data_IF_755272782354
#
_entry.id   IF_755272782354
#
_cell.length_a   1.000
_cell.length_b   1.000
_cell.length_c   1.000
_cell.angle_alpha   90.00
_cell.angle_beta   90.00
_cell.angle_gamma   90.00
#
_symmetry.space_group_name_H-M   'P 1'
#
loop_
_entity.id
_entity.type
_entity.pdbx_description
1 polymer ?
#
# COMPACT_ATOMS: atom_id res chain seq x y z
N UNK A 1 21.01 39.78 11.61
CA UNK A 1 21.08 39.06 12.73
C UNK A 1 21.50 37.22 13.01
N UNK A 2 22.50 36.95 13.65
CA UNK A 2 22.74 35.49 13.82
C UNK A 2 21.54 34.84 14.16
N UNK A 3 20.72 34.08 13.63
CA UNK A 3 19.97 33.11 14.78
C UNK A 3 20.68 32.08 15.39
N UNK A 4 20.84 32.14 16.43
CA UNK A 4 21.49 31.24 17.69
C UNK A 4 20.66 29.69 17.11
N UNK A 5 20.58 28.75 16.96
CA UNK A 5 20.36 27.44 17.05
C UNK A 5 20.39 27.04 18.16
N UNK A 6 21.13 27.41 19.21
CA UNK A 6 21.18 26.60 20.27
C UNK A 6 20.91 28.01 21.37
N UNK A 7 19.80 27.48 22.36
CA UNK A 7 19.01 27.90 23.24
C UNK A 7 20.10 28.46 24.53
N UNK A 8 20.44 29.91 25.25
CA UNK A 8 21.65 30.17 25.71
C UNK A 8 20.66 29.30 27.81
N UNK A 9 19.41 29.05 27.29
CA UNK A 9 19.18 28.42 28.58
C UNK A 9 19.19 26.87 28.77
N UNK A 10 20.06 25.98 27.64
CA UNK A 10 20.82 24.72 27.73
C UNK A 10 21.80 24.60 28.27
N UNK A 11 21.98 23.96 28.90
CA UNK A 11 23.81 23.14 29.48
C UNK A 11 24.03 22.49 27.75
N UNK A 12 25.55 22.81 28.34
CA UNK A 12 26.27 22.06 27.31
C UNK A 12 25.84 20.44 27.11
N UNK A 13 26.07 20.32 28.37
CA UNK A 13 25.61 18.53 28.42
C UNK A 13 24.34 18.14 27.55
N UNK A 14 23.14 19.14 28.07
CA UNK A 14 21.98 18.64 27.33
C UNK A 14 21.99 19.23 25.79
N UNK A 15 22.85 19.87 25.50
CA UNK A 15 23.44 19.95 23.91
C UNK A 15 24.38 18.45 23.19
N UNK A 16 24.61 17.95 23.73
CA UNK A 16 25.79 17.17 23.26
C UNK A 16 24.81 16.00 23.61
N UNK A 17 23.94 16.13 24.33
CA UNK A 17 23.14 14.36 24.52
C UNK A 17 22.14 14.21 23.67
N UNK A 18 21.27 15.99 23.57
CA UNK A 18 20.43 15.92 21.75
C UNK A 18 20.95 15.87 20.90
N UNK A 19 22.27 16.13 20.61
CA UNK A 19 23.28 15.74 19.00
C UNK A 19 23.49 14.15 19.21
N UNK A 20 23.45 13.87 20.16
CA UNK A 20 24.25 11.90 20.18
C UNK A 20 22.46 11.39 20.13
N UNK A 21 21.41 11.52 20.81
CA UNK A 21 20.34 11.53 20.63
C UNK A 21 19.51 11.32 18.95
N UNK A 22 19.78 12.68 18.03
CA UNK A 22 19.48 13.06 16.99
C UNK A 22 20.49 12.22 16.23
N UNK A 23 21.40 11.90 16.15
CA UNK A 23 22.72 11.58 15.63
C UNK A 23 21.87 9.15 15.17
N UNK A 24 21.77 8.97 16.46
CA UNK A 24 20.76 7.65 16.51
C UNK A 24 19.28 7.67 15.81
N UNK A 25 18.17 8.51 16.54
CA UNK A 25 17.01 8.83 15.54
C UNK A 25 16.83 9.26 14.13
N UNK A 26 17.53 9.96 13.45
CA UNK A 26 17.67 10.30 12.76
C UNK A 26 17.79 9.39 11.56
N UNK A 27 19.05 8.69 11.64
CA UNK A 27 18.84 7.07 10.86
C UNK A 27 18.01 6.59 10.63
N UNK A 28 17.44 5.84 11.78
CA UNK A 28 16.51 4.81 12.25
C UNK A 28 15.00 5.32 11.48
N UNK A 29 14.69 6.58 11.58
CA UNK A 29 13.81 7.54 11.31
C UNK A 29 13.77 7.67 9.71
N UNK A 30 14.97 7.56 9.22
CA UNK A 30 15.42 7.67 7.84
C UNK A 30 14.80 6.44 6.77
N UNK A 31 15.13 5.53 7.95
CA UNK A 31 15.81 3.72 7.73
C UNK A 31 13.71 3.53 7.42
N UNK A 32 13.48 3.55 8.48
CA UNK A 32 11.62 3.35 8.70
C UNK A 32 10.74 4.15 7.39
N UNK A 33 11.16 5.40 7.46
CA UNK A 33 10.57 5.73 6.38
C UNK A 33 10.83 5.43 5.19
N UNK A 34 11.73 5.07 4.56
CA UNK A 34 12.21 3.88 3.41
C UNK A 34 11.45 3.07 2.92
N UNK A 35 11.85 2.18 4.07
CA UNK A 35 11.07 0.96 4.31
C UNK A 35 8.92 1.14 4.24
N UNK A 36 8.79 2.03 4.61
CA UNK A 36 6.85 2.60 4.79
C UNK A 36 6.91 3.13 3.04
N UNK A 37 7.64 3.79 2.53
CA UNK A 37 7.56 4.10 1.34
C UNK A 37 6.45 3.96 0.21
N UNK A 38 6.78 2.31 -0.31
CA UNK A 38 6.08 1.80 -1.95
C UNK A 38 4.73 1.16 -0.67
N UNK A 39 4.54 1.45 0.47
CA UNK A 39 3.19 1.68 1.34
C UNK A 39 2.58 2.63 0.72
N UNK A 40 3.31 3.54 0.55
CA UNK A 40 2.69 5.21 0.64
C UNK A 40 2.07 5.34 -0.61
N UNK A 41 1.93 4.35 -1.74
CA UNK A 41 1.40 4.49 -2.86
C UNK A 41 0.31 3.56 -2.86
N UNK A 42 -0.97 3.81 -3.55
CA UNK A 42 -1.76 2.87 -4.25
C UNK A 42 -1.24 2.54 -5.47
N UNK A 43 -1.51 1.51 -5.90
CA UNK A 43 -1.01 0.90 -7.04
C UNK A 43 -2.36 1.62 -7.61
N UNK A 44 -1.93 2.11 -9.40
CA UNK A 44 -2.69 2.48 -10.16
C UNK A 44 -3.33 1.12 -11.22
N UNK A 45 -4.37 1.15 -10.94
CA UNK A 45 -4.96 -0.08 -11.59
C UNK A 45 -6.02 0.26 -12.92
N UNK A 46 -6.78 -0.76 -14.10
CA UNK A 46 -7.75 -0.44 -14.62
C UNK A 46 -8.97 -1.42 -14.01
N UNK A 47 -10.01 -1.27 -14.28
CA UNK A 47 -11.23 -2.16 -13.66
C UNK A 47 -10.66 -3.48 -14.82
N UNK A 48 -10.08 -3.50 -15.94
CA UNK A 48 -10.04 -4.51 -17.09
C UNK A 48 -8.68 -5.24 -16.49
N UNK A 49 -7.97 -4.70 -15.46
CA UNK A 49 -6.73 -5.22 -14.61
C UNK A 49 -7.62 -6.34 -13.65
N UNK A 50 -7.82 -5.15 -12.75
CA UNK A 50 -8.86 -6.42 -11.86
C UNK A 50 -9.66 -7.28 -12.24
N UNK A 51 -10.27 -7.65 -12.99
CA UNK A 51 -11.24 -8.30 -13.82
C UNK A 51 -10.01 -9.54 -14.47
N UNK A 52 -8.90 -8.94 -14.52
CA UNK A 52 -7.64 -10.39 -15.34
C UNK A 52 -7.46 -11.30 -13.92
N UNK A 53 -7.07 -10.18 -12.99
CA UNK A 53 -7.12 -11.03 -11.44
C UNK A 53 -7.69 -12.04 -10.66
N UNK A 54 -9.13 -11.46 -11.47
CA UNK A 54 -10.16 -12.08 -10.27
C UNK A 54 -10.50 -13.43 -11.97
N UNK A 55 -10.33 -13.49 -12.89
CA UNK A 55 -10.90 -14.18 -13.82
C UNK A 55 -9.85 -15.29 -13.63
N UNK A 56 -8.36 -14.83 -13.53
CA UNK A 56 -7.71 -15.73 -13.56
C UNK A 56 -7.53 -16.46 -12.37
N UNK A 57 -7.44 -16.23 -11.02
CA UNK A 57 -8.06 -16.75 -9.73
C UNK A 57 -8.95 -17.54 -9.63
N UNK A 58 -10.32 -17.44 -10.13
CA UNK A 58 -11.70 -18.09 -10.58
C UNK A 58 -10.89 -19.44 -11.00
N UNK A 59 -10.48 -19.17 -12.54
CA UNK A 59 -10.21 -20.10 -13.67
C UNK A 59 -9.28 -21.30 -13.23
N UNK A 60 -8.07 -20.42 -11.96
CA UNK A 60 -6.99 -21.05 -11.72
C UNK A 60 -6.07 -20.96 -12.85
N UNK A 61 -6.21 -20.26 -13.51
CA UNK A 61 -5.03 -19.76 -14.84
C UNK A 61 -4.07 -18.62 -14.24
N UNK A 62 -3.64 -18.26 -13.48
CA UNK A 62 -3.11 -17.15 -13.06
C UNK A 62 -1.99 -17.80 -12.31
N UNK A 63 -1.20 -16.78 -12.52
CA UNK A 63 0.68 -17.90 -11.58
C UNK A 63 0.77 -17.74 -10.43
N UNK A 64 1.69 -18.75 -9.70
CA UNK A 64 2.05 -19.02 -8.56
C UNK A 64 1.89 -17.85 -7.12
N UNK A 65 1.90 -16.86 -7.74
CA UNK A 65 1.61 -15.15 -6.35
C UNK A 65 0.85 -14.30 -7.34
N UNK A 66 0.52 -14.03 -8.05
CA UNK A 66 -0.40 -13.34 -8.94
C UNK A 66 -1.47 -13.03 -7.74
N UNK A 67 -2.18 -13.93 -7.16
CA UNK A 67 -3.28 -13.53 -6.43
C UNK A 67 -2.90 -12.74 -5.11
N UNK A 68 -1.69 -13.30 -4.71
CA UNK A 68 -1.30 -12.62 -3.59
C UNK A 68 -0.73 -10.90 -3.45
N UNK A 69 -0.11 -11.17 -4.83
CA UNK A 69 0.09 -9.60 -4.91
C UNK A 69 -1.13 -8.61 -5.35
N UNK A 70 -2.09 -9.39 -5.89
CA UNK A 70 -3.13 -8.16 -6.02
C UNK A 70 -3.63 -7.94 -4.72
N UNK A 71 -3.87 -9.22 -3.94
CA UNK A 71 -4.58 -8.58 -2.53
C UNK A 71 -4.12 -8.01 -1.68
N UNK A 72 -2.23 -7.59 -1.86
CA UNK A 72 -1.34 -7.13 -0.47
C UNK A 72 -1.36 -5.45 -1.42
N UNK A 73 -1.50 -5.21 -2.37
CA UNK A 73 -1.28 -3.99 -2.86
C UNK A 73 -2.93 -3.24 -2.38
N UNK A 74 -2.54 -1.96 -2.07
CA UNK A 74 -3.80 -0.66 -1.73
C UNK A 74 -4.06 -0.37 -3.51
N UNK A 75 -5.06 -0.21 -4.30
CA UNK A 75 -5.43 0.59 -5.62
C UNK A 75 -5.91 1.46 -5.38
N UNK A 76 -5.46 2.67 -5.68
CA UNK A 76 -5.70 4.24 -6.50
C UNK A 76 -6.95 4.48 -6.05
N UNK A 77 -8.08 3.94 -7.05
CA UNK A 77 -9.43 3.41 -7.35
C UNK A 77 -9.86 2.96 -5.73
N UNK A 78 -10.88 3.79 -5.31
CA UNK A 78 -11.43 3.64 -4.36
C UNK A 78 -12.93 2.51 -4.54
N UNK A 79 -12.81 2.21 -5.60
CA UNK A 79 -14.10 1.01 -5.87
C UNK A 79 -13.53 -0.19 -6.33
N UNK A 80 -12.44 0.24 -7.10
CA UNK A 80 -11.34 -1.32 -7.13
C UNK A 80 -10.87 -1.21 -6.02
N UNK A 81 -10.44 -1.20 -5.18
CA UNK A 81 -9.89 -1.23 -4.02
C UNK A 81 -10.86 -1.99 -3.19
N UNK A 82 -11.45 -1.74 -2.54
CA UNK A 82 -12.97 -2.56 -2.44
C UNK A 82 -13.48 -3.34 -2.83
N UNK A 83 -13.07 -3.66 -4.25
CA UNK A 83 -13.55 -5.04 -4.87
C UNK A 83 -12.10 -6.08 -4.21
N UNK A 84 -11.24 -5.40 -4.34
CA UNK A 84 -9.42 -6.34 -3.51
C UNK A 84 -9.80 -6.66 -2.46
N UNK A 85 -9.96 -5.71 -1.53
CA UNK A 85 -10.02 -5.62 -0.26
C UNK A 85 -11.39 -7.01 0.09
N UNK A 86 -12.47 -6.84 -0.41
CA UNK A 86 -13.20 -8.13 -0.40
C UNK A 86 -12.96 -9.50 -0.84
N UNK A 87 -12.29 -8.94 -1.92
CA UNK A 87 -11.49 -10.64 -2.32
C UNK A 87 -10.63 -11.18 -1.59
N UNK A 88 -9.35 -10.38 -1.39
CA UNK A 88 -8.62 -10.97 -0.12
C UNK A 88 -8.86 -11.45 0.92
N UNK A 89 -10.24 -11.51 1.30
CA UNK A 89 -11.09 -12.65 2.12
C UNK A 89 -11.77 -14.20 1.45
N UNK A 90 -10.99 -14.38 -0.29
CA UNK A 90 -11.29 -15.67 -0.55
C UNK A 90 -10.07 -16.20 -0.97
N UNK A 91 -9.47 -16.79 -0.03
CA UNK A 91 -8.34 -17.28 -0.30
C UNK A 91 -8.08 -18.56 -1.02
N UNK A 92 -9.10 -18.83 -1.55
CA UNK A 92 -9.32 -20.52 -2.31
C UNK A 92 -10.70 -19.87 -3.43
N UNK A 93 -9.96 -20.91 -4.84
CA UNK A 93 -11.17 -20.71 -5.73
C UNK A 93 -12.30 -21.55 -5.42
N UNK A 94 -13.51 -20.85 -6.25
CA UNK A 94 -14.67 -21.05 -6.26
C UNK A 94 -16.42 -20.41 -5.53
N UNK A 95 -15.62 -19.76 -4.95
CA UNK A 95 -16.32 -19.03 -4.20
C UNK A 95 -18.08 -18.30 -4.82
N UNK A 96 -18.38 -17.99 -4.57
CA UNK A 96 -20.12 -17.49 -5.27
C UNK A 96 -19.82 -15.65 -5.10
N UNK A 97 -18.78 -15.25 -4.08
CA UNK A 97 -18.48 -14.25 -3.95
C UNK A 97 -17.72 -13.82 -4.32
N UNK A 98 -16.63 -14.30 -5.22
CA UNK A 98 -15.62 -14.09 -6.25
C UNK A 98 -16.36 -13.92 -7.38
N UNK A 99 -17.24 -14.39 -7.51
CA UNK A 99 -17.84 -14.65 -8.78
C UNK A 99 -18.90 -12.89 -8.94
N UNK A 100 -19.36 -12.63 -8.12
CA UNK A 100 -20.17 -11.67 -8.02
C UNK A 100 -18.87 -10.18 -7.71
N UNK A 101 -17.92 -9.98 -7.00
CA UNK A 101 -16.89 -9.54 -7.19
C UNK A 101 -16.29 -9.11 -8.98
N UNK A 102 -16.50 -10.54 -9.63
CA UNK A 102 -15.71 -10.10 -11.27
C UNK A 102 -16.95 -9.84 -11.93
N UNK A 103 -18.36 -9.85 -11.75
CA UNK A 103 -19.11 -9.04 -12.45
C UNK A 103 -19.25 -7.41 -12.09
N UNK A 104 -18.72 -7.23 -10.79
CA UNK A 104 -19.03 -5.90 -10.35
C UNK A 104 -17.50 -5.32 -11.29
N UNK A 105 -16.81 -5.58 -11.01
CA UNK A 105 -15.54 -5.56 -12.18
C UNK A 105 -15.54 -4.59 -13.97
N UNK A 106 -16.32 -6.10 -14.09
CA UNK A 106 -16.90 -5.99 -15.40
C UNK A 106 -17.91 -5.01 -15.63
N UNK A 107 -18.79 -4.51 -14.98
CA UNK A 107 -19.87 -3.37 -14.87
C UNK A 107 -18.81 -2.26 -14.72
N UNK A 108 -17.59 -2.35 -14.11
CA UNK A 108 -16.90 -1.00 -13.74
C UNK A 108 -16.31 -0.80 -15.35
N UNK A 109 -15.66 -2.21 -15.96
CA UNK A 109 -15.08 -1.83 -17.23
C UNK A 109 -16.12 -1.64 -18.06
N UNK A 110 -17.01 -2.00 -18.87
CA UNK A 110 -17.81 -1.33 -19.34
C UNK A 110 -18.44 0.06 -20.18
N UNK A 111 -18.15 0.87 -18.21
CA UNK A 111 -19.18 1.88 -18.25
C UNK A 111 -17.79 2.95 -18.42
N UNK A 112 -16.97 2.44 -18.97
CA UNK A 112 -15.23 3.11 -19.39
C UNK A 112 -15.22 3.14 -20.84
N UNK A 113 -15.82 2.50 -21.44
CA UNK A 113 -16.11 2.71 -23.07
C UNK A 113 -17.12 3.47 -23.79
#
# INVERSE_FOLDING_TARGET
MRRSLISPQNTLWQNVWGVLAAAIVIPIALLLKLVMLPFDRPMKRTPEEVEGYLRDFIEGTGEEWDWDDFVSIEIADTRLDSIRERASKFPDVGSEELNALLREAEELSSVRD
#
